data_IF_283399288875
#
_entry.id   IF_283399288875
#
_cell.length_a   1.000
_cell.length_b   1.000
_cell.length_c   1.000
_cell.angle_alpha   90.00
_cell.angle_beta   90.00
_cell.angle_gamma   90.00
#
_symmetry.space_group_name_H-M   'P 1'
#
loop_
_entity.id
_entity.type
_entity.pdbx_description
1 polymer ?
#
# COMPACT_ATOMS: atom_id res chain seq x y z
N UNK A 1 18.96 15.18 52.68
CA UNK A 1 20.12 14.17 51.56
C UNK A 1 18.42 13.97 50.58
N UNK A 2 18.58 14.61 49.29
CA UNK A 2 17.70 14.11 48.32
C UNK A 2 18.38 13.64 46.96
N UNK A 3 18.01 12.38 46.97
CA UNK A 3 18.21 11.87 45.73
C UNK A 3 17.41 11.32 44.93
N UNK A 4 17.15 12.22 44.21
CA UNK A 4 16.42 12.73 42.76
C UNK A 4 17.11 11.72 41.87
N UNK A 5 16.29 10.51 42.10
CA UNK A 5 16.44 9.51 40.95
C UNK A 5 15.64 9.86 39.38
N UNK A 6 16.40 10.50 38.55
CA UNK A 6 16.28 10.65 37.11
C UNK A 6 16.32 9.03 36.75
N UNK A 7 14.84 8.40 36.47
CA UNK A 7 14.88 7.34 35.62
C UNK A 7 14.37 7.56 33.88
N UNK A 8 15.49 7.70 33.06
CA UNK A 8 15.35 7.26 31.87
C UNK A 8 14.60 6.68 31.60
N UNK A 9 13.48 7.01 30.60
CA UNK A 9 12.76 6.16 29.96
C UNK A 9 12.98 6.05 28.51
N UNK A 10 13.40 5.43 27.82
CA UNK A 10 13.33 5.20 26.22
C UNK A 10 12.51 4.10 25.97
N UNK A 11 11.33 4.57 25.87
CA UNK A 11 10.06 4.16 25.41
C UNK A 11 10.45 3.87 23.79
N UNK A 12 10.50 2.54 23.51
CA UNK A 12 9.97 1.81 22.42
C UNK A 12 9.01 1.28 21.97
N UNK A 13 7.99 2.53 21.40
CA UNK A 13 6.79 2.73 21.33
C UNK A 13 6.14 1.10 20.39
N UNK A 14 5.84 -0.10 21.02
CA UNK A 14 5.36 -0.95 20.22
C UNK A 14 4.41 -0.66 19.88
N UNK A 15 3.27 0.13 18.59
CA UNK A 15 2.09 0.40 18.54
C UNK A 15 1.34 -1.95 18.19
N UNK A 16 0.23 -2.06 18.83
CA UNK A 16 -0.45 -3.37 19.01
C UNK A 16 -0.59 -4.22 18.00
N UNK A 17 -0.45 -5.65 18.38
CA UNK A 17 -0.39 -6.73 17.76
C UNK A 17 -0.81 -7.04 16.59
N UNK A 18 -0.73 -6.05 15.35
CA UNK A 18 0.21 -6.46 14.24
C UNK A 18 1.39 -5.93 14.05
N UNK A 19 2.56 -6.73 14.33
CA UNK A 19 4.16 -5.94 13.89
C UNK A 19 4.18 -5.34 12.78
N UNK A 20 3.84 -4.24 12.19
CA UNK A 20 3.92 -3.46 11.12
C UNK A 20 5.80 -3.12 12.20
N UNK A 21 7.07 -3.58 11.91
CA UNK A 21 8.45 -3.61 11.96
C UNK A 21 8.11 -2.19 11.21
N UNK A 22 8.11 -0.79 11.60
CA UNK A 22 8.24 0.42 10.99
C UNK A 22 9.93 0.59 11.27
N UNK A 23 10.20 -0.41 9.82
CA UNK A 23 11.64 -0.24 9.40
C UNK A 23 11.79 1.17 9.49
N UNK A 24 13.48 1.57 9.96
CA UNK A 24 13.62 3.26 10.23
C UNK A 24 12.81 3.98 8.85
N UNK A 25 13.29 3.50 7.32
CA UNK A 25 12.39 4.53 6.19
C UNK A 25 11.00 4.90 6.65
N UNK A 26 10.16 4.18 7.55
CA UNK A 26 9.15 4.25 7.58
C UNK A 26 8.56 6.05 8.16
N UNK A 27 10.25 6.53 8.55
CA UNK A 27 9.38 7.65 9.60
C UNK A 27 9.93 9.07 7.82
N UNK A 28 10.97 8.24 7.31
CA UNK A 28 11.60 9.89 6.22
C UNK A 28 10.74 9.98 5.48
N UNK A 29 9.42 8.91 5.20
CA UNK A 29 8.46 9.56 4.11
C UNK A 29 7.20 10.03 4.52
N UNK A 30 7.01 11.45 3.80
CA UNK A 30 5.77 11.64 4.19
C UNK A 30 4.61 10.87 4.08
N UNK A 31 4.08 10.30 5.74
CA UNK A 31 2.82 10.28 6.19
C UNK A 31 1.89 10.00 4.76
N UNK A 32 0.46 9.17 4.13
CA UNK A 32 -0.41 9.32 3.41
C UNK A 32 -1.51 10.04 3.34
N UNK A 33 -1.46 10.51 4.73
CA UNK A 33 -2.27 11.83 5.56
C UNK A 33 -1.49 13.29 5.26
N UNK A 34 -0.08 13.29 4.92
CA UNK A 34 0.83 14.38 4.92
C UNK A 34 0.04 15.41 4.20
N UNK A 35 -0.18 16.35 4.85
CA UNK A 35 -0.83 17.78 3.93
C UNK A 35 -0.14 18.11 1.96
N UNK A 36 1.37 18.06 1.90
CA UNK A 36 1.55 17.82 1.15
C UNK A 36 1.35 17.08 -0.05
N UNK A 37 0.89 15.43 0.31
CA UNK A 37 0.57 14.28 -0.51
C UNK A 37 -0.85 14.65 -1.35
N UNK A 38 -0.68 14.90 -2.62
CA UNK A 38 -2.15 15.21 -3.20
C UNK A 38 -2.71 13.98 -2.94
N UNK A 39 -3.78 14.05 -3.47
CA UNK A 39 -5.33 12.93 -3.18
C UNK A 39 -4.74 11.58 -4.35
N UNK A 40 -4.16 11.85 -6.11
CA UNK A 40 -3.77 10.87 -6.58
C UNK A 40 -2.87 10.02 -5.96
N UNK A 41 -0.97 10.61 -5.59
CA UNK A 41 -0.77 9.73 -4.49
C UNK A 41 -0.54 9.19 -3.33
N UNK A 42 -1.79 9.97 -2.69
CA UNK A 42 -2.16 8.83 -1.58
C UNK A 42 -2.91 7.51 -1.89
N UNK A 43 -3.78 7.98 -3.22
CA UNK A 43 -4.03 6.30 -4.28
C UNK A 43 -3.19 5.94 -4.02
N UNK A 44 -2.19 6.11 -4.89
CA UNK A 44 -0.67 4.99 -5.31
C UNK A 44 -0.05 5.08 -3.74
N UNK A 45 -0.04 5.75 -3.10
CA UNK A 45 0.69 4.99 -1.43
C UNK A 45 -0.02 4.24 -1.00
N UNK A 46 -1.43 4.29 -1.12
CA UNK A 46 -2.45 3.14 -0.57
C UNK A 46 -1.71 1.64 -0.87
N UNK A 47 -1.88 1.51 -2.61
CA UNK A 47 -1.67 0.55 -3.37
C UNK A 47 -0.01 -0.02 -2.40
N UNK A 48 0.69 1.02 -2.22
CA UNK A 48 1.46 0.16 -1.85
C UNK A 48 1.91 -0.51 -0.34
N UNK A 49 1.05 0.35 0.45
CA UNK A 49 0.57 -0.09 1.22
C UNK A 49 -0.16 -1.43 1.73
N UNK A 50 -1.08 -1.61 0.67
CA UNK A 50 -2.13 -3.16 0.31
C UNK A 50 -0.94 -4.18 -0.22
N UNK A 51 -0.02 -3.48 -0.89
CA UNK A 51 0.80 -4.40 -1.20
C UNK A 51 2.23 -5.45 -0.11
N UNK A 52 2.08 -4.42 0.98
CA UNK A 52 3.20 -4.83 1.64
C UNK A 52 2.69 -5.60 3.14
N UNK A 53 1.06 -5.27 3.22
CA UNK A 53 -0.01 -6.07 3.69
C UNK A 53 0.14 -7.45 3.14
N UNK A 54 0.26 -7.64 1.73
CA UNK A 54 -0.12 -8.75 0.80
C UNK A 54 1.06 -9.50 0.52
N UNK A 55 2.05 -8.87 0.61
CA UNK A 55 4.04 -10.10 0.83
C UNK A 55 3.62 -10.27 2.38
N UNK A 56 3.08 -9.92 3.27
CA UNK A 56 2.80 -10.41 4.35
C UNK A 56 1.94 -11.40 4.91
N UNK A 57 0.79 -11.34 4.33
CA UNK A 57 -0.62 -12.32 4.28
C UNK A 57 -0.87 -13.19 2.87
N UNK A 58 -0.04 -13.24 1.95
CA UNK A 58 -0.09 -14.12 1.06
C UNK A 58 -0.23 -15.68 1.00
N UNK A 59 -0.25 -16.04 1.91
CA UNK A 59 -0.33 -18.20 2.13
C UNK A 59 -2.20 -17.53 3.09
N UNK A 60 -2.28 -16.67 3.68
CA UNK A 60 -3.72 -16.45 3.89
C UNK A 60 -4.86 -16.00 2.57
N UNK A 61 -5.60 -17.40 2.42
CA UNK A 61 -6.67 -16.52 0.99
C UNK A 61 -7.35 -15.64 1.27
N UNK A 62 -8.25 -15.74 2.32
CA UNK A 62 -9.24 -14.47 2.58
C UNK A 62 -8.50 -13.22 2.27
N UNK A 63 -7.46 -13.15 3.18
CA UNK A 63 -6.21 -11.75 3.66
C UNK A 63 -6.01 -12.06 2.11
N UNK A 64 -5.48 -12.68 1.34
CA UNK A 64 -4.88 -11.77 0.20
C UNK A 64 -5.75 -11.74 -1.34
N UNK A 65 -6.85 -12.42 -0.72
CA UNK A 65 -8.58 -11.82 -1.71
C UNK A 65 -8.50 -10.35 -1.15
N UNK A 66 -8.79 -10.19 -0.40
CA UNK A 66 -8.87 -8.38 0.48
C UNK A 66 -7.85 -7.79 -0.27
N UNK A 67 -6.54 -8.02 -0.37
CA UNK A 67 -5.35 -7.15 -0.44
C UNK A 67 -5.74 -6.86 -2.10
N UNK A 68 -5.69 -7.97 -2.94
CA UNK A 68 -5.93 -7.93 -4.52
C UNK A 68 -7.25 -6.89 -4.61
N UNK A 69 -7.83 -7.39 -3.87
CA UNK A 69 -9.49 -5.98 -4.36
C UNK A 69 -9.40 -4.86 -4.00
N UNK A 70 -8.40 -4.41 -2.93
CA UNK A 70 -8.02 -3.53 -2.32
C UNK A 70 -7.19 -2.52 -3.28
N UNK A 71 -6.24 -3.16 -3.76
CA UNK A 71 -5.48 -2.69 -4.71
C UNK A 71 -6.04 -2.28 -6.07
N UNK A 72 -6.60 -3.06 -6.45
CA UNK A 72 -7.55 -3.31 -7.61
C UNK A 72 -7.96 -1.60 -7.54
N UNK A 73 -8.61 -1.52 -6.42
CA UNK A 73 -10.09 -0.66 -5.90
C UNK A 73 -9.23 0.69 -6.08
N UNK A 74 -7.62 1.25 -5.36
CA UNK A 74 -6.65 2.10 -5.07
C UNK A 74 -6.21 2.26 -6.66
N UNK A 75 -6.14 1.52 -7.86
CA UNK A 75 -5.37 1.96 -8.70
C UNK A 75 -6.39 2.94 -9.80
N UNK A 76 -7.50 2.01 -9.90
CA UNK A 76 -8.70 2.93 -10.23
C UNK A 76 -9.09 4.46 -9.76
N UNK A 77 -8.82 4.26 -8.65
CA UNK A 77 -9.12 5.73 -7.67
C UNK A 77 -8.17 6.67 -7.99
N UNK A 78 -6.82 6.22 -7.84
CA UNK A 78 -5.74 7.10 -8.25
C UNK A 78 -6.03 7.86 -9.66
N UNK A 79 -5.92 7.01 -10.50
CA UNK A 79 -6.64 7.72 -12.40
C UNK A 79 -7.70 8.53 -12.24
N UNK A 80 -9.03 8.07 -11.60
CA UNK A 80 -9.88 8.97 -11.50
C UNK A 80 -10.40 10.09 -10.62
N UNK A 81 -9.28 10.30 -10.00
CA UNK A 81 -8.93 11.65 -9.23
C UNK A 81 -8.02 12.18 -9.75
N UNK A 82 -6.97 11.93 -10.55
CA UNK A 82 -6.11 12.79 -11.55
C UNK A 82 -7.17 13.04 -12.43
N UNK A 83 -8.18 12.89 -12.96
CA UNK A 83 -9.01 13.04 -14.24
C UNK A 83 -9.85 14.70 -13.44
N UNK A 84 -10.38 13.93 -12.69
CA UNK A 84 -11.14 14.79 -12.03
C UNK A 84 -10.98 16.04 -11.57
N UNK A 85 -9.35 16.11 -10.57
CA UNK A 85 -8.68 17.09 -10.24
C UNK A 85 -8.17 18.21 -11.86
N UNK A 86 -7.93 17.81 -12.32
CA UNK A 86 -7.39 17.73 -13.63
C UNK A 86 -7.89 18.28 -15.04
N UNK A 87 -9.15 17.79 -14.80
CA UNK A 87 -10.56 18.15 -15.78
C UNK A 87 -10.12 19.67 -16.59
N UNK A 88 -10.24 20.51 -15.37
CA UNK A 88 -9.85 22.17 -16.70
C UNK A 88 -8.49 22.53 -16.92
N UNK A 89 -7.67 21.52 -16.26
CA UNK A 89 -6.08 22.15 -16.96
C UNK A 89 -5.65 21.86 -18.13
N UNK A 90 -4.70 23.20 -18.59
CA UNK A 90 -4.75 23.45 -20.03
C UNK A 90 -4.17 22.38 -20.48
N UNK A 91 -4.28 21.62 -21.50
CA UNK A 91 -3.33 20.52 -22.24
C UNK A 91 -3.20 19.22 -21.46
N UNK A 92 -4.17 19.19 -20.42
CA UNK A 92 -4.24 18.15 -19.57
C UNK A 92 -4.91 16.98 -20.91
N UNK A 93 -6.28 16.99 -21.07
CA UNK A 93 -6.55 15.88 -21.69
C UNK A 93 -5.99 15.42 -22.91
N UNK A 94 -5.46 16.27 -24.08
CA UNK A 94 -4.18 15.65 -24.67
C UNK A 94 -3.57 15.06 -24.38
N UNK A 95 -2.74 15.50 -23.32
CA UNK A 95 -1.42 14.36 -22.72
C UNK A 95 -1.99 13.09 -22.00
N UNK A 96 -3.78 13.23 -21.28
CA UNK A 96 -3.91 12.22 -20.66
C UNK A 96 -4.40 11.23 -21.49
N UNK A 97 -5.06 11.83 -22.76
CA UNK A 97 -5.03 10.72 -23.73
C UNK A 97 -4.20 9.58 -23.86
N UNK A 98 -2.82 10.33 -24.35
CA UNK A 98 -2.26 9.42 -25.08
C UNK A 98 -1.33 8.76 -24.20
N UNK A 99 -1.26 8.79 -22.98
CA UNK A 99 -1.09 8.33 -21.37
C UNK A 99 -2.06 7.16 -21.48
N UNK A 100 -3.67 7.30 -21.43
CA UNK A 100 -4.01 6.32 -22.00
C UNK A 100 -4.09 4.83 -22.83
N UNK A 101 -3.63 5.93 -24.11
CA UNK A 101 -3.48 4.59 -25.21
C UNK A 101 -2.06 3.87 -24.59
N UNK A 102 -1.16 4.67 -23.72
CA UNK A 102 0.06 3.70 -23.30
C UNK A 102 -0.50 2.39 -22.62
N UNK A 103 -1.34 2.91 -21.41
CA UNK A 103 -1.81 2.03 -20.54
C UNK A 103 -2.75 0.60 -21.20
N UNK A 104 -3.01 1.38 -22.19
CA UNK A 104 -4.11 0.25 -22.70
C UNK A 104 -3.31 -0.40 -23.90
N UNK A 105 -2.11 -0.20 -24.14
CA UNK A 105 -1.34 -0.98 -24.72
C UNK A 105 -0.61 -2.05 -23.86
N UNK A 106 -0.08 -2.23 -22.61
CA UNK A 106 0.22 -2.65 -21.26
C UNK A 106 -0.45 -4.12 -20.80
N UNK A 107 -0.19 -4.89 -21.49
CA UNK A 107 -0.83 -6.13 -20.99
C UNK A 107 -1.33 -6.47 -19.30
N UNK A 108 -0.31 -5.94 -18.53
CA UNK A 108 -0.70 -6.18 -17.48
C UNK A 108 -1.76 -5.35 -16.44
N UNK A 109 -2.04 -4.20 -17.16
CA UNK A 109 -2.77 -3.04 -16.77
C UNK A 109 -4.20 -3.59 -17.50
N UNK A 110 -4.18 -4.54 -18.48
CA UNK A 110 -5.38 -5.05 -18.85
C UNK A 110 -5.80 -6.16 -18.13
N UNK A 111 -4.89 -7.16 -17.58
CA UNK A 111 -5.58 -7.77 -16.89
C UNK A 111 -5.95 -7.53 -15.07
N UNK A 112 -5.18 -5.82 -15.04
CA UNK A 112 -6.00 -5.12 -13.75
C UNK A 112 -7.19 -4.48 -13.93
N UNK A 113 -7.39 -4.31 -14.93
CA UNK A 113 -8.61 -3.80 -15.33
C UNK A 113 -9.86 -4.65 -15.08
N UNK A 114 -9.25 -6.31 -15.89
CA UNK A 114 -10.21 -6.92 -15.93
C UNK A 114 -10.49 -7.87 -14.20
N UNK A 115 -9.38 -7.61 -13.67
CA UNK A 115 -9.34 -8.44 -12.07
C UNK A 115 -10.54 -7.34 -11.41
N UNK A 116 -9.85 -5.78 -11.64
CA UNK A 116 -10.86 -5.16 -10.94
C UNK A 116 -12.82 -5.73 -11.62
N UNK A 117 -12.94 -5.46 -12.71
CA UNK A 117 -13.97 -5.40 -13.34
C UNK A 117 -14.56 -6.43 -12.59
N UNK A 118 -14.07 -7.76 -12.36
CA UNK A 118 -14.51 -9.28 -11.51
C UNK A 118 -14.86 -9.01 -9.85
N UNK A 119 -13.90 -8.16 -9.50
CA UNK A 119 -13.78 -8.08 -7.72
C UNK A 119 -15.16 -7.02 -7.64
N UNK A 120 -15.40 -5.72 -8.40
CA UNK A 120 -16.70 -4.95 -8.57
C UNK A 120 -18.19 -5.66 -8.42
N UNK A 121 -18.22 -7.00 -9.84
CA UNK A 121 -19.10 -7.19 -10.00
C UNK A 121 -19.84 -8.57 -9.40
N UNK A 122 -18.70 -9.10 -8.99
CA UNK A 122 -18.86 -10.49 -8.86
C UNK A 122 -18.38 -11.29 -7.72
N UNK A 123 -17.29 -10.33 -6.80
CA UNK A 123 -15.80 -10.49 -5.54
C UNK A 123 -14.89 -11.36 -6.96
N UNK A 124 -14.01 -11.38 -5.98
CA UNK A 124 -12.86 -12.57 -6.81
C UNK A 124 -12.68 -13.81 -6.19
N UNK A 125 -12.99 -14.63 -6.72
CA UNK A 125 -12.98 -16.36 -6.76
C UNK A 125 -11.36 -16.73 -6.93
N UNK A 126 -10.88 -17.34 -5.87
CA UNK A 126 -9.16 -17.31 -6.22
C UNK A 126 -9.55 -19.19 -6.47
N UNK A 127 -9.20 -19.54 -8.04
CA UNK A 127 -9.84 -20.86 -8.58
C UNK A 127 -8.38 -21.82 -8.16
N UNK A 128 -6.99 -20.81 -8.28
CA UNK A 128 -5.94 -21.38 -7.44
C UNK A 128 -5.23 -20.66 -6.61
N UNK A 129 -4.67 -21.38 -5.76
CA UNK A 129 -4.53 -20.50 -4.39
C UNK A 129 -3.69 -21.14 -4.04
N UNK A 130 -2.28 -21.02 -3.47
CA UNK A 130 -1.23 -22.34 -2.58
C UNK A 130 -0.11 -22.29 -2.82
N UNK A 131 0.87 -22.48 -1.70
CA UNK A 131 1.76 -22.88 -1.63
C UNK A 131 2.30 -24.02 -2.70
N UNK A 132 3.17 -24.05 -4.10
CA UNK A 132 3.73 -24.94 -5.25
C UNK A 132 4.51 -25.65 -4.15
N UNK A 133 4.84 -26.63 -3.74
CA UNK A 133 6.08 -27.49 -3.31
C UNK A 133 6.22 -28.28 -4.64
N UNK A 134 7.79 -28.50 -4.72
CA UNK A 134 8.19 -29.64 -6.12
C UNK A 134 9.31 -30.09 -4.95
N UNK A 135 9.38 -31.57 -4.96
CA UNK A 135 10.02 -32.81 -4.30
C UNK A 135 10.23 -33.64 -5.54
N UNK A 136 11.94 -33.06 -5.58
CA UNK A 136 12.71 -34.09 -6.34
C UNK A 136 13.00 -35.73 -5.71
N UNK A 137 12.95 -36.63 -6.00
CA UNK A 137 13.38 -37.80 -5.66
C UNK A 137 14.42 -38.68 -6.52
N UNK A 138 15.29 -38.93 -5.58
CA UNK A 138 17.15 -39.18 -6.88
C UNK A 138 17.06 -40.65 -6.58
N UNK A 139 17.52 -41.25 -7.47
CA UNK A 139 18.30 -42.86 -7.62
C UNK A 139 19.08 -43.11 -6.34
N UNK A 140 19.95 -42.58 -6.11
CA UNK A 140 20.31 -42.40 -4.27
C UNK A 140 19.81 -42.23 -2.86
N UNK A 141 18.38 -42.18 -2.89
CA UNK A 141 17.12 -42.03 -2.33
C UNK A 141 17.85 -40.77 -1.80
N UNK A 142 18.47 -39.78 -2.10
CA UNK A 142 18.37 -37.83 -1.92
C UNK A 142 16.56 -37.82 -2.30
N UNK A 143 16.35 -36.61 -0.80
CA UNK A 143 15.20 -35.92 -1.70
C UNK A 143 15.48 -34.45 -1.64
N UNK A 144 14.81 -33.87 -2.39
CA UNK A 144 15.35 -32.42 -2.70
C UNK A 144 14.00 -31.55 -2.54
N UNK A 145 13.42 -30.50 -2.04
CA UNK A 145 12.12 -30.28 -1.64
C UNK A 145 12.89 -28.56 -2.02
N UNK A 146 11.50 -28.27 -2.99
CA UNK A 146 11.91 -26.65 -3.50
C UNK A 146 10.49 -25.91 -3.21
N UNK A 147 9.96 -24.82 -2.48
CA UNK A 147 9.20 -24.20 -2.52
C UNK A 147 9.02 -23.47 -3.67
N UNK A 148 8.45 -23.40 -4.20
CA UNK A 148 8.11 -22.62 -5.78
C UNK A 148 7.03 -21.04 -5.24
N UNK A 149 7.22 -20.05 -7.05
CA UNK A 149 6.65 -19.17 -6.29
C UNK A 149 5.14 -19.36 -5.99
N UNK A 150 4.19 -18.43 -5.56
CA UNK A 150 2.97 -18.73 -5.43
C UNK A 150 2.29 -18.05 -7.14
N UNK A 151 1.46 -18.65 -7.19
CA UNK A 151 1.01 -18.16 -8.38
C UNK A 151 -0.88 -18.39 -8.21
N UNK A 152 -1.17 -17.43 -8.77
CA UNK A 152 -2.37 -17.02 -8.33
C UNK A 152 -3.59 -16.95 -9.52
N UNK A 153 -4.68 -17.66 -9.58
CA UNK A 153 -5.47 -17.78 -10.70
C UNK A 153 -7.06 -17.14 -10.21
N UNK A 154 -7.59 -15.68 -10.90
CA UNK A 154 -9.07 -15.16 -10.45
C UNK A 154 -9.48 -15.20 -11.51
N UNK A 155 -10.55 -15.57 -11.69
CA UNK A 155 -11.72 -15.59 -12.82
C UNK A 155 -10.96 -15.55 -14.11
N UNK A 156 -10.00 -15.81 -14.54
CA UNK A 156 -9.62 -15.60 -16.01
C UNK A 156 -7.95 -14.94 -16.08
N UNK A 157 -7.62 -14.33 -15.02
CA UNK A 157 -6.43 -13.82 -14.44
C UNK A 157 -5.74 -14.13 -14.03
N UNK A 158 -4.30 -14.40 -14.61
CA UNK A 158 -3.29 -15.28 -13.64
C UNK A 158 -2.26 -14.52 -13.26
N UNK A 159 -1.95 -14.07 -12.50
CA UNK A 159 -0.71 -13.90 -11.54
C UNK A 159 0.39 -14.64 -11.31
N UNK A 160 1.64 -14.71 -12.30
CA UNK A 160 2.39 -15.72 -12.17
C UNK A 160 3.37 -15.41 -10.83
N UNK A 161 3.62 -14.21 -10.96
CA UNK A 161 4.46 -13.88 -9.57
C UNK A 161 3.40 -12.36 -9.13
N UNK A 162 2.35 -12.63 -7.98
CA UNK A 162 1.22 -12.08 -7.51
C UNK A 162 2.39 -10.69 -7.19
N UNK A 163 3.15 -10.91 -6.37
CA UNK A 163 4.05 -9.61 -5.87
C UNK A 163 4.75 -8.62 -6.97
N UNK A 164 5.30 -9.37 -7.69
CA UNK A 164 6.01 -8.61 -8.69
C UNK A 164 4.72 -7.99 -9.98
N UNK A 165 4.04 -8.69 -10.50
CA UNK A 165 3.13 -8.04 -11.38
C UNK A 165 1.78 -7.16 -10.61
N UNK A 166 1.59 -6.93 -9.65
CA UNK A 166 0.72 -6.20 -8.23
C UNK A 166 2.11 -5.02 -8.51
N UNK A 167 3.03 -5.41 -8.04
CA UNK A 167 4.14 -3.93 -8.09
C UNK A 167 4.29 -3.13 -9.52
N UNK A 168 4.38 -3.67 -10.30
CA UNK A 168 4.58 -3.16 -11.67
C UNK A 168 3.39 -2.59 -12.03
N UNK A 169 2.25 -2.96 -11.60
CA UNK A 169 0.59 -2.17 -12.07
C UNK A 169 1.02 -0.78 -11.06
N UNK A 170 1.48 -1.14 -9.95
CA UNK A 170 1.48 -0.42 -9.05
C UNK A 170 2.25 1.27 -9.35
N UNK A 171 3.83 0.80 -9.68
CA UNK A 171 4.38 1.48 -10.63
C UNK A 171 4.34 2.61 -12.16
N UNK A 172 3.52 1.46 -12.74
CA UNK A 172 2.53 2.40 -13.94
C UNK A 172 2.05 3.11 -13.92
N UNK A 173 0.92 2.86 -12.86
CA UNK A 173 -0.02 4.25 -12.51
C UNK A 173 0.71 5.33 -11.61
N UNK A 174 1.78 5.14 -10.84
CA UNK A 174 2.50 5.99 -10.02
C UNK A 174 3.10 6.45 -11.10
N UNK A 175 3.45 6.56 -12.39
CA UNK A 175 4.36 7.05 -13.31
C UNK A 175 3.87 8.03 -13.68
N UNK A 176 2.03 7.65 -14.18
CA UNK A 176 1.42 8.63 -15.10
C UNK A 176 1.01 9.89 -13.75
N UNK A 177 0.82 9.51 -12.63
CA UNK A 177 0.51 10.05 -11.32
C UNK A 177 2.06 11.00 -11.45
N UNK A 178 3.12 10.71 -11.73
CA UNK A 178 4.35 11.65 -11.01
C UNK A 178 4.40 12.23 -12.65
N UNK A 179 4.50 12.11 -13.44
CA UNK A 179 4.21 12.93 -15.28
C UNK A 179 3.22 14.01 -14.91
N UNK A 180 2.03 13.75 -14.29
CA UNK A 180 0.65 14.67 -13.96
C UNK A 180 1.62 15.80 -12.95
N UNK A 181 2.24 15.59 -12.20
CA UNK A 181 2.67 16.77 -11.33
C UNK A 181 3.65 17.08 -12.15
N UNK A 182 4.76 16.59 -12.68
CA UNK A 182 5.76 17.36 -12.70
C UNK A 182 5.44 18.14 -13.97
N UNK A 183 4.35 18.05 -15.11
CA UNK A 183 3.43 18.75 -16.04
C UNK A 183 3.32 20.15 -15.21
N UNK A 184 2.79 20.21 -14.18
CA UNK A 184 2.16 21.06 -13.59
C UNK A 184 0.36 21.27 -13.27
N UNK A 185 -0.11 20.06 -13.92
CA UNK A 185 -1.38 19.63 -13.78
C UNK A 185 -2.19 19.54 -12.16
N UNK A 186 -1.30 19.02 -11.46
CA UNK A 186 -1.73 18.58 -10.08
C UNK A 186 -1.09 19.68 -9.34
N UNK A 187 -1.84 21.08 -8.77
CA UNK A 187 -1.45 21.60 -7.56
C UNK A 187 -1.05 20.77 -6.18
N UNK A 188 0.40 20.99 -5.66
CA UNK A 188 0.58 20.79 -4.78
C UNK A 188 -0.24 21.80 -3.57
N UNK A 189 -0.75 21.07 -2.69
CA UNK A 189 -0.96 21.85 -1.59
C UNK A 189 -0.54 22.61 -0.96
N UNK A 190 -0.78 23.91 -0.41
CA UNK A 190 -0.06 24.72 0.60
C UNK A 190 0.55 24.24 1.75
N UNK A 191 1.75 23.40 2.54
CA UNK A 191 2.10 23.35 3.14
C UNK A 191 0.96 24.05 4.56
N UNK A 192 -0.06 23.09 5.51
CA UNK A 192 -0.45 23.37 6.21
C UNK A 192 0.29 23.24 7.64
N UNK A 193 0.47 24.40 8.68
CA UNK A 193 0.87 23.92 9.76
C UNK A 193 0.48 23.03 10.48
N UNK A 194 0.91 21.71 10.96
CA UNK A 194 0.13 20.50 11.78
C UNK A 194 1.20 20.92 12.81
N UNK A 195 -0.36 21.64 14.43
CA UNK A 195 0.16 21.56 15.71
C UNK A 195 0.36 19.87 15.88
N UNK A 196 1.26 19.48 16.08
CA UNK A 196 0.99 18.10 17.57
C UNK A 196 0.69 18.41 18.81
N UNK A 197 -0.45 18.61 19.31
CA UNK A 197 -0.01 18.62 21.17
C UNK A 197 -0.22 17.40 21.40
N UNK A 198 1.18 16.91 21.93
CA UNK A 198 1.18 16.11 23.14
C UNK A 198 1.18 16.31 24.43
N UNK A 199 -0.15 15.45 25.08
CA UNK A 199 -0.79 15.86 26.01
C UNK A 199 -0.23 14.89 26.95
N UNK A 200 0.59 14.89 28.35
CA UNK A 200 0.63 13.90 29.11
C UNK A 200 -0.09 13.82 30.41
N UNK A 201 -0.57 12.46 30.43
CA UNK A 201 -1.55 12.49 31.86
C UNK A 201 -1.09 11.37 32.42
N UNK A 202 -1.45 11.28 33.89
CA UNK A 202 -1.43 10.77 34.63
C UNK A 202 -2.22 10.00 35.75
N UNK A 203 -2.60 8.75 35.73
CA UNK A 203 -3.63 8.00 36.63
C UNK A 203 -3.31 8.35 38.10
N UNK A 204 -4.69 8.86 38.66
CA UNK A 204 -4.60 8.81 40.08
C UNK A 204 -5.13 7.60 40.80
N UNK A 205 -4.98 7.23 42.31
CA UNK A 205 -5.23 6.23 43.13
C UNK A 205 -6.58 5.68 42.78
N UNK A 206 -7.57 6.50 42.50
CA UNK A 206 -8.84 6.71 42.47
C UNK A 206 -9.37 6.22 41.24
N UNK A 207 -8.00 6.53 40.02
CA UNK A 207 -8.63 5.97 38.97
C UNK A 207 -8.76 7.04 37.40
N UNK A 208 -8.82 8.25 38.50
CA UNK A 208 -8.82 9.62 37.65
C UNK A 208 -7.74 9.90 36.98
N UNK A 209 -7.94 10.75 35.54
CA UNK A 209 -6.58 10.98 35.40
C UNK A 209 -6.36 12.32 35.38
N UNK A 210 -5.10 13.31 35.48
CA UNK A 210 -4.58 14.39 35.32
C UNK A 210 -3.35 14.47 34.50
N UNK A 211 -3.74 16.03 34.18
CA UNK A 211 -2.55 16.49 32.72
C UNK A 211 -1.31 16.71 33.86
N UNK A 212 -0.28 16.38 33.34
CA UNK A 212 1.27 16.85 34.10
C UNK A 212 1.82 17.31 32.93
N UNK A 213 2.57 18.07 33.37
CA UNK A 213 4.38 18.75 32.70
C UNK A 213 5.54 18.22 32.91
N UNK A 214 5.64 17.16 32.26
CA UNK A 214 7.20 16.13 32.29
C UNK A 214 8.04 17.27 32.17
N UNK A 215 8.45 18.18 33.30
CA UNK A 215 9.43 18.98 33.10
C UNK A 215 10.82 18.41 32.97
#
# INVERSE_FOLDING_TARGET
MMKKKMQTFEAKTKISDGTLEAGSKALSEPAFLHPVVTIPRAKVKACWYFLDLFKMNILNEAATRCHIEAIAKFLRSATFTLQYICDKAPGFHEWYEAAQEQMKEDPLLKEMVMLRNVAEKRGLDLIEFGLKIQRNHFRNEKVETKYLPVEIKINGVHLKDPVADLKKAIESISRVVEDAHEKGFVKIPESKDMLLRVEFRREKPDGSWEFFDPK
#
